data_IF_463370264186
#
_entry.id   IF_463370264186
#
_cell.length_a   1.000
_cell.length_b   1.000
_cell.length_c   1.000
_cell.angle_alpha   90.00
_cell.angle_beta   90.00
_cell.angle_gamma   90.00
#
_symmetry.space_group_name_H-M   'P 1'
#
loop_
_entity.id
_entity.type
_entity.pdbx_description
1 polymer ?
#
# COMPACT_ATOMS: atom_id res chain seq x y z
N UNK A 1 6.60 12.58 -1.16
CA UNK A 1 7.12 11.60 -1.23
C UNK A 1 6.24 10.14 -2.01
N UNK A 2 6.46 9.78 -3.49
CA UNK A 2 5.66 8.39 -4.24
C UNK A 2 6.03 6.74 -3.74
N UNK A 3 4.96 6.36 -3.86
CA UNK A 3 5.24 4.88 -3.40
C UNK A 3 3.97 4.11 -4.01
N UNK A 4 4.58 2.86 -4.19
CA UNK A 4 3.55 2.13 -5.34
C UNK A 4 2.61 0.91 -3.92
N UNK A 5 1.54 1.10 -4.38
CA UNK A 5 0.43 0.55 -3.12
C UNK A 5 0.06 -0.92 -4.31
N UNK A 6 -1.31 -1.64 -3.38
CA UNK A 6 -1.70 -2.34 -4.55
C UNK A 6 -3.54 -2.43 -4.06
N UNK A 7 -4.58 -1.94 -4.49
CA UNK A 7 -5.30 -2.51 -3.82
C UNK A 7 -6.26 -4.37 -4.80
N UNK A 8 -5.99 -5.25 -3.84
CA UNK A 8 -6.05 -6.51 -3.89
C UNK A 8 -8.07 -6.39 -4.13
N UNK A 9 -8.19 -7.82 -5.19
CA UNK A 9 -9.76 -8.13 -5.52
C UNK A 9 -10.21 -8.50 -4.57
N UNK A 10 -10.05 -8.80 -3.27
CA UNK A 10 -10.48 -9.06 -1.85
C UNK A 10 -10.80 -7.73 -1.17
N UNK A 11 -11.07 -6.28 -1.48
CA UNK A 11 -10.49 -4.90 -1.42
C UNK A 11 -9.50 -4.87 -0.23
N UNK A 12 -8.42 -5.72 -0.07
CA UNK A 12 -7.10 -4.92 0.88
C UNK A 12 -6.12 -3.90 0.10
N UNK A 13 -5.88 -3.08 0.83
CA UNK A 13 -5.05 -2.41 0.66
C UNK A 13 -3.56 -3.06 0.98
N UNK A 14 -2.61 -3.01 -0.01
CA UNK A 14 -1.29 -3.76 0.44
C UNK A 14 -0.43 -2.52 0.38
N UNK A 15 0.24 -2.12 1.87
CA UNK A 15 1.17 -0.86 1.67
C UNK A 15 2.94 -1.48 1.99
N UNK A 16 4.04 -1.11 1.30
CA UNK A 16 4.86 -1.60 1.59
C UNK A 16 5.63 -0.91 2.98
N UNK A 17 6.95 -1.39 3.52
CA UNK A 17 7.37 -1.10 4.43
C UNK A 17 7.63 0.37 4.78
N UNK A 18 8.16 1.00 3.73
CA UNK A 18 8.20 2.37 3.28
C UNK A 18 7.26 3.74 4.26
N UNK A 19 6.19 2.93 2.74
CA UNK A 19 4.98 4.04 3.35
C UNK A 19 4.10 3.33 5.00
N UNK A 20 4.21 2.26 5.31
CA UNK A 20 3.96 2.01 6.44
C UNK A 20 4.46 2.44 7.71
N UNK A 21 5.70 2.74 7.58
CA UNK A 21 6.49 3.53 8.36
C UNK A 21 5.77 4.70 8.57
N UNK A 22 4.86 5.24 7.96
CA UNK A 22 3.89 6.49 8.58
C UNK A 22 2.87 6.30 9.24
N UNK A 23 2.85 4.87 9.78
CA UNK A 23 1.30 4.77 10.93
C UNK A 23 2.17 4.24 11.80
N UNK A 24 2.73 4.60 12.61
CA UNK A 24 3.07 3.98 13.93
C UNK A 24 2.28 3.29 14.74
N UNK A 25 1.22 3.78 15.21
CA UNK A 25 0.47 3.36 16.23
C UNK A 25 -0.17 2.08 15.07
N UNK A 26 -0.27 1.58 13.64
CA UNK A 26 -0.57 0.31 13.14
C UNK A 26 -1.93 0.33 13.05
N UNK A 27 -2.27 1.42 13.22
CA UNK A 27 -3.75 1.86 12.67
C UNK A 27 -4.15 2.85 11.74
N UNK A 28 -5.06 3.56 10.76
CA UNK A 28 -5.05 4.24 10.19
C UNK A 28 -6.43 4.88 10.19
N UNK A 29 -7.01 6.00 9.72
CA UNK A 29 -8.23 6.39 9.54
C UNK A 29 -8.40 6.40 7.90
N UNK A 30 -9.50 6.05 7.52
CA UNK A 30 -9.92 5.79 5.77
C UNK A 30 -10.67 6.84 5.39
N UNK A 31 -10.59 7.47 4.20
CA UNK A 31 -11.48 7.96 3.64
C UNK A 31 -11.74 8.04 2.34
N UNK A 32 -12.64 8.43 1.65
CA UNK A 32 -12.69 8.51 0.26
C UNK A 32 -13.26 10.31 -0.36
N UNK A 33 -12.73 10.75 -0.79
CA UNK A 33 -12.77 12.27 -1.48
C UNK A 33 -12.00 12.38 -2.75
N UNK A 34 -12.79 13.26 -3.72
CA UNK A 34 -12.62 13.88 -4.75
C UNK A 34 -11.60 12.46 -5.96
N UNK A 35 -11.87 11.04 -5.74
CA UNK A 35 -11.87 10.02 -6.46
C UNK A 35 -10.36 9.58 -5.88
N UNK A 36 -10.03 9.95 -4.82
CA UNK A 36 -9.10 9.45 -4.14
C UNK A 36 -9.03 8.78 -2.78
N UNK A 37 -8.71 7.70 -2.23
CA UNK A 37 -8.56 7.26 -0.89
C UNK A 37 -7.28 8.02 -0.54
N UNK A 38 -7.52 8.28 0.77
CA UNK A 38 -6.76 8.71 1.76
C UNK A 38 -6.17 7.87 3.24
N UNK A 39 -5.13 7.50 3.57
CA UNK A 39 -5.00 7.12 4.38
C UNK A 39 -4.52 8.57 5.67
N UNK A 40 -4.95 8.14 7.02
CA UNK A 40 -4.29 9.70 7.92
C UNK A 40 -3.83 8.29 9.40
N UNK A 41 -2.64 8.87 9.87
CA UNK A 41 -2.08 8.52 10.47
C UNK A 41 -2.79 8.94 11.75
N UNK A 42 -3.36 7.89 13.02
CA UNK A 42 -4.07 8.19 14.29
C UNK A 42 -3.40 8.77 15.18
N UNK A 43 -2.87 9.56 16.37
CA UNK A 43 -2.04 10.50 16.94
C UNK A 43 -1.65 9.28 18.24
N UNK A 44 -2.10 8.25 18.46
CA UNK A 44 -2.04 7.15 19.90
C UNK A 44 -3.22 6.10 19.53
N UNK A 45 -2.23 4.79 19.96
CA UNK A 45 -3.07 3.66 20.80
C UNK A 45 -4.73 3.96 20.68
N UNK A 46 -5.61 3.12 20.40
CA UNK A 46 -6.74 3.55 20.84
C UNK A 46 -7.90 4.55 20.66
N UNK A 47 -6.96 5.44 19.79
CA UNK A 47 -8.32 6.78 18.76
C UNK A 47 -8.86 6.00 17.90
N UNK A 48 -9.13 4.48 17.58
CA UNK A 48 -9.49 4.38 16.23
C UNK A 48 -9.00 3.68 15.35
N UNK A 49 -9.73 3.68 14.14
CA UNK A 49 -9.09 3.52 12.74
C UNK A 49 -9.19 2.17 12.31
N UNK A 50 -8.56 1.89 10.95
CA UNK A 50 -9.06 0.18 10.75
C UNK A 50 -7.48 -0.41 11.18
N UNK A 51 -6.85 -1.27 11.53
CA UNK A 51 -5.68 -2.25 11.87
C UNK A 51 -5.14 -2.23 10.21
N UNK A 52 -3.86 -2.01 10.48
CA UNK A 52 -2.85 -2.22 9.68
C UNK A 52 -1.69 -3.58 9.64
N UNK A 53 -2.39 -4.77 9.24
CA UNK A 53 -1.95 -6.04 9.84
C UNK A 53 -0.40 -6.40 9.62
N UNK A 54 0.24 -7.07 10.16
CA UNK A 54 1.72 -7.29 9.58
C UNK A 54 1.85 -8.36 8.54
N UNK A 55 2.19 -8.24 7.05
CA UNK A 55 2.58 -8.95 5.68
C UNK A 55 3.39 -9.88 6.14
N UNK A 56 4.71 -9.22 6.29
CA UNK A 56 6.13 -9.94 6.31
C UNK A 56 7.14 -9.28 7.30
N UNK A 57 8.12 -10.19 7.88
CA UNK A 57 9.42 -9.28 8.37
C UNK A 57 9.99 -7.69 7.86
N UNK A 58 9.79 -7.65 7.04
CA UNK A 58 10.09 -6.37 5.76
C UNK A 58 9.56 -5.40 6.84
N UNK A 59 8.25 -5.61 7.33
CA UNK A 59 7.39 -4.68 7.55
C UNK A 59 6.05 -3.93 6.67
N UNK A 60 6.09 -4.72 5.42
CA UNK A 60 4.31 -4.48 4.33
C UNK A 60 3.48 -4.64 5.51
N UNK A 61 2.35 -4.02 5.02
CA UNK A 61 0.91 -4.45 6.16
C UNK A 61 -0.24 -4.19 4.65
N UNK A 62 -1.27 -4.72 5.28
CA UNK A 62 -2.29 -5.04 4.80
C UNK A 62 -3.79 -4.22 5.62
N UNK A 63 -4.69 -3.88 4.82
CA UNK A 63 -5.54 -3.07 5.81
C UNK A 63 -6.91 -3.08 4.77
N UNK A 64 -7.82 -3.53 5.55
CA UNK A 64 -9.04 -4.22 5.15
C UNK A 64 -9.71 -2.79 4.46
N UNK A 65 -10.39 -1.82 3.23
CA UNK A 65 -10.72 -1.16 2.63
C UNK A 65 -11.80 -1.03 1.90
N UNK A 66 -12.26 -2.11 1.82
CA UNK A 66 -13.64 -2.40 0.74
C UNK A 66 -14.80 -1.66 0.80
N UNK A 67 -14.76 -1.39 2.37
CA UNK A 67 -16.13 -0.85 2.35
C UNK A 67 -16.16 0.77 2.01
N UNK A 68 -15.04 1.09 1.99
CA UNK A 68 -14.52 2.58 1.61
C UNK A 68 -14.04 3.15 -0.04
N UNK A 69 -14.60 1.79 -0.87
CA UNK A 69 -14.00 1.82 -2.20
C UNK A 69 -15.58 1.82 -3.02
N UNK A 70 -15.28 3.34 -3.72
CA UNK A 70 -16.56 3.04 -4.33
C UNK A 70 -17.05 1.59 -5.44
N UNK A 71 -18.27 1.56 -5.75
CA UNK A 71 -18.52 0.32 -6.43
C UNK A 71 -17.87 0.72 -7.98
N UNK A 72 -17.61 -0.45 -8.46
CA UNK A 72 -16.79 -0.52 -9.59
C UNK A 72 -15.29 -0.53 -9.61
N UNK A 73 -14.35 0.09 -8.13
CA UNK A 73 -12.79 0.63 -8.37
C UNK A 73 -12.39 -1.07 -8.59
N UNK A 74 -11.53 -0.83 -9.92
CA UNK A 74 -10.95 -1.88 -10.04
C UNK A 74 -9.77 -1.97 -9.20
N UNK A 75 -9.76 -3.33 -9.04
CA UNK A 75 -8.20 -3.94 -8.60
C UNK A 75 -6.68 -3.12 -9.20
N UNK A 76 -5.64 -3.32 -8.34
CA UNK A 76 -4.56 -3.07 -9.07
C UNK A 76 -3.12 -2.06 -8.40
N UNK A 77 -1.99 -2.09 -8.77
CA UNK A 77 -0.91 -1.30 -8.61
C UNK A 77 -1.29 -0.32 -8.76
N UNK A 78 -1.73 0.66 -7.81
CA UNK A 78 -1.23 2.75 -7.83
C UNK A 78 -0.24 3.01 -7.15
N UNK A 79 -0.06 4.52 -7.91
CA UNK A 79 1.05 5.14 -7.26
C UNK A 79 -0.08 6.05 -6.50
N UNK A 80 0.65 5.97 -4.68
CA UNK A 80 0.28 6.58 -3.91
C UNK A 80 0.95 8.07 -3.81
N UNK A 81 0.59 8.84 -2.74
CA UNK A 81 1.36 10.26 -2.56
C UNK A 81 1.52 10.67 -0.97
N UNK A 82 2.50 10.55 -0.38
CA UNK A 82 2.18 11.09 0.99
C UNK A 82 2.06 12.41 0.66
N UNK A 83 1.30 13.54 1.08
CA UNK A 83 0.91 14.70 1.18
C UNK A 83 0.92 15.22 2.53
N UNK A 84 2.34 16.23 2.77
CA UNK A 84 2.78 16.77 4.04
C UNK A 84 2.03 17.36 4.46
N UNK A 85 1.37 18.26 3.80
CA UNK A 85 0.63 19.55 4.44
C UNK A 85 -0.92 18.55 5.02
N UNK A 86 -1.36 17.95 4.28
CA UNK A 86 -2.59 17.02 4.99
C UNK A 86 -2.36 15.82 5.60
N UNK A 87 -1.14 15.80 6.17
CA UNK A 87 -0.35 14.34 6.77
C UNK A 87 -1.04 13.16 6.24
N UNK A 88 -1.22 12.91 5.04
CA UNK A 88 -1.91 11.68 4.56
C UNK A 88 -1.36 10.95 3.37
N UNK A 89 -1.65 9.64 3.18
CA UNK A 89 -1.16 8.92 1.87
C UNK A 89 -2.47 8.78 1.02
N UNK A 90 -1.98 9.47 0.06
CA UNK A 90 -3.31 9.71 -1.15
C UNK A 90 -2.88 8.58 -1.94
N UNK A 91 -3.90 8.05 -2.44
CA UNK A 91 -4.19 7.12 -3.29
C UNK A 91 -5.28 7.35 -4.59
N UNK A 92 -4.94 7.63 -5.92
CA UNK A 92 -6.10 7.61 -6.79
C UNK A 92 -6.94 6.45 -6.95
N UNK A 93 -8.23 6.64 -7.24
CA UNK A 93 -9.18 5.56 -7.17
C UNK A 93 -8.92 5.24 -8.91
N UNK A 94 -9.25 6.17 -9.55
CA UNK A 94 -9.65 5.75 -10.89
C UNK A 94 -8.00 4.19 -11.22
N UNK A 95 -8.58 3.72 -12.08
CA UNK A 95 -7.93 2.55 -12.13
C UNK A 95 -6.63 2.78 -13.50
N UNK A 96 -5.59 2.78 -13.80
CA UNK A 96 -4.26 2.48 -14.46
C UNK A 96 -5.45 1.84 -15.80
N UNK A 97 -6.13 2.57 -16.72
CA UNK A 97 -6.08 1.45 -17.90
C UNK A 97 -5.01 0.47 -18.25
N UNK A 98 -5.55 -1.00 -18.49
CA UNK A 98 -4.43 -2.04 -18.58
C UNK A 98 -4.43 -1.73 -20.18
N UNK A 99 -3.07 -1.14 -20.40
CA UNK A 99 -2.19 -0.82 -21.55
C UNK A 99 -0.64 0.31 -21.62
N UNK A 100 -1.37 1.30 -20.97
CA UNK A 100 -0.15 2.60 -20.61
C UNK A 100 1.12 2.37 -20.19
N UNK A 101 1.18 1.22 -19.88
CA UNK A 101 3.40 1.22 -19.87
C UNK A 101 3.17 -0.16 -19.32
N UNK A 102 4.64 -0.59 -20.05
CA UNK A 102 5.12 -1.78 -19.34
C UNK A 102 5.43 -2.33 -18.24
N UNK A 103 4.97 -3.53 -17.98
CA UNK A 103 5.30 -3.85 -16.44
C UNK A 103 6.67 -4.03 -16.44
N UNK A 104 7.34 -3.34 -15.09
CA UNK A 104 8.39 -3.69 -14.35
C UNK A 104 8.31 -4.61 -13.56
N UNK A 105 8.82 -5.88 -13.94
CA UNK A 105 8.61 -6.66 -13.56
C UNK A 105 9.24 -6.78 -11.58
N UNK A 106 9.33 -6.56 -10.78
CA UNK A 106 9.94 -6.82 -9.72
C UNK A 106 11.16 -7.56 -10.17
N UNK A 107 12.63 -6.97 -9.58
CA UNK A 107 13.65 -8.03 -10.61
C UNK A 107 13.69 -8.66 -9.07
N UNK A 108 13.24 -10.29 -9.49
CA UNK A 108 13.58 -11.47 -9.02
C UNK A 108 15.24 -11.78 -7.86
N UNK A 109 15.56 -10.88 -6.85
CA UNK A 109 16.98 -11.41 -6.55
C UNK A 109 17.49 -12.04 -6.60
N UNK A 110 18.61 -11.83 -7.55
CA UNK A 110 19.74 -12.57 -8.04
C UNK A 110 19.98 -13.78 -7.01
N UNK A 111 20.10 -14.72 -6.68
CA UNK A 111 20.53 -15.79 -5.78
C UNK A 111 22.06 -15.52 -6.12
N UNK A 112 23.23 -15.45 -5.52
CA UNK A 112 24.21 -15.29 -6.05
C UNK A 112 24.95 -16.82 -5.22
N UNK A 113 25.11 -17.50 -6.15
CA UNK A 113 26.09 -18.25 -6.28
C UNK A 113 26.21 -19.36 -5.31
N UNK A 114 25.63 -20.64 -5.04
CA UNK A 114 25.53 -21.34 -4.17
C UNK A 114 27.47 -22.61 -5.37
N UNK A 115 28.36 -21.95 -4.27
CA UNK A 115 29.52 -22.46 -4.93
C UNK A 115 29.87 -23.91 -4.23
N UNK A 116 29.98 -25.61 -5.15
CA UNK A 116 30.11 -26.59 -5.17
C UNK A 116 31.45 -26.59 -4.01
N UNK A 117 31.75 -27.44 -3.31
CA UNK A 117 32.25 -28.10 -2.42
C UNK A 117 33.77 -28.53 -3.64
N UNK A 118 34.48 -28.03 -2.99
CA UNK A 118 36.18 -28.99 -3.97
C UNK A 118 36.54 -29.80 -3.26
N UNK A 119 36.26 -31.07 -3.58
CA UNK A 119 37.20 -32.23 -3.04
C UNK A 119 36.67 -32.74 -2.06
#
# INVERSE_FOLDING_TARGET
>A
MSVWVEITDGGYLHLPAEAAGRFPAGTAIVLVRRGELWLLPVSHPGAGGLLLKWRNARGDRSVLVREFLPEGTPPGPRQAFWDDEAGALRIPLAGREPGSGTPVKPAAGRVAGAQPPRR
#
